data_IF_751124871276
#
_entry.id   IF_751124871276
#
_cell.length_a   1.000
_cell.length_b   1.000
_cell.length_c   1.000
_cell.angle_alpha   90.00
_cell.angle_beta   90.00
_cell.angle_gamma   90.00
#
_symmetry.space_group_name_H-M   'P 1'
#
loop_
_entity.id
_entity.type
_entity.pdbx_description
1 polymer ?
#
# COMPACT_ATOMS: atom_id res chain seq x y z
N UNK A 1 29.66 -3.21 -52.47
CA UNK A 1 28.55 -2.50 -52.80
C UNK A 1 27.32 -2.05 -52.36
N UNK A 2 27.22 -2.42 -51.30
CA UNK A 2 26.10 -2.04 -50.08
C UNK A 2 26.54 -1.07 -48.76
N UNK A 3 27.84 -1.32 -48.61
CA UNK A 3 28.58 -0.07 -47.29
C UNK A 3 28.44 0.91 -48.00
N UNK A 4 28.99 1.72 -49.31
CA UNK A 4 29.55 2.47 -49.61
C UNK A 4 27.43 3.56 -50.02
N UNK A 5 26.97 2.98 -50.19
CA UNK A 5 25.24 3.23 -50.42
C UNK A 5 25.06 3.40 -49.01
N UNK A 6 25.27 2.94 -48.05
CA UNK A 6 24.62 3.42 -46.65
C UNK A 6 25.73 4.66 -45.84
N UNK A 7 27.10 4.60 -46.13
CA UNK A 7 27.30 6.04 -45.89
C UNK A 7 27.08 7.27 -46.74
N UNK A 8 26.53 7.00 -48.19
CA UNK A 8 26.14 8.26 -48.62
C UNK A 8 24.79 8.47 -47.90
N UNK A 9 24.04 7.91 -47.29
CA UNK A 9 22.62 7.95 -46.91
C UNK A 9 23.26 8.86 -45.44
N UNK A 10 24.08 8.60 -44.61
CA UNK A 10 24.99 9.20 -43.95
C UNK A 10 25.41 10.27 -43.77
N UNK A 11 26.00 10.78 -44.72
CA UNK A 11 26.61 11.67 -45.93
C UNK A 11 25.84 12.97 -45.73
N UNK A 12 24.44 12.76 -46.50
CA UNK A 12 23.57 13.43 -46.82
C UNK A 12 22.54 13.47 -45.59
N UNK A 13 22.82 13.44 -44.70
CA UNK A 13 21.83 13.57 -43.27
C UNK A 13 21.99 14.25 -42.34
N UNK A 14 20.92 15.19 -42.28
CA UNK A 14 21.65 16.67 -41.12
C UNK A 14 21.72 16.28 -40.16
N UNK A 15 22.88 15.91 -39.23
CA UNK A 15 23.34 15.57 -38.34
C UNK A 15 23.57 16.94 -37.19
N UNK A 16 23.41 16.71 -36.32
CA UNK A 16 23.83 18.09 -35.16
C UNK A 16 24.83 17.06 -34.66
N UNK A 17 25.90 17.41 -34.39
CA UNK A 17 27.18 16.90 -33.74
C UNK A 17 26.74 17.55 -32.03
N UNK A 18 27.24 16.73 -31.48
CA UNK A 18 26.81 17.23 -29.96
C UNK A 18 28.21 16.45 -29.05
N UNK A 19 29.06 16.92 -28.01
CA UNK A 19 30.09 16.56 -27.15
C UNK A 19 29.38 16.76 -26.33
N UNK A 20 29.60 15.40 -25.72
CA UNK A 20 29.25 14.71 -24.11
C UNK A 20 30.21 15.06 -23.31
N UNK A 21 30.10 14.92 -22.07
CA UNK A 21 31.07 15.18 -20.86
C UNK A 21 30.81 14.38 -19.83
N UNK A 22 31.95 13.51 -19.88
CA UNK A 22 31.44 11.90 -19.12
C UNK A 22 31.22 12.43 -17.50
N UNK A 23 31.77 13.53 -16.83
CA UNK A 23 31.81 13.85 -15.94
C UNK A 23 30.54 14.56 -15.67
N UNK A 24 30.00 15.31 -16.26
CA UNK A 24 28.70 16.29 -16.45
C UNK A 24 27.27 14.94 -16.34
N UNK A 25 27.32 14.27 -17.20
CA UNK A 25 26.62 12.94 -17.46
C UNK A 25 26.37 12.09 -15.99
N UNK A 26 27.85 12.09 -15.19
CA UNK A 26 27.29 11.46 -13.84
C UNK A 26 26.86 12.53 -12.89
N UNK A 27 27.28 13.73 -12.82
CA UNK A 27 26.48 14.45 -12.05
C UNK A 27 24.95 14.74 -12.72
N UNK A 28 24.49 14.55 -13.24
CA UNK A 28 23.66 14.45 -14.28
C UNK A 28 22.11 13.30 -13.34
N UNK A 29 23.26 11.92 -13.81
CA UNK A 29 22.58 11.04 -13.39
C UNK A 29 22.50 10.97 -11.65
N UNK A 30 23.16 11.04 -11.10
CA UNK A 30 23.35 11.33 -9.55
C UNK A 30 22.44 12.09 -9.03
N UNK A 31 21.97 13.62 -9.48
CA UNK A 31 20.79 14.32 -9.32
C UNK A 31 19.72 12.89 -9.41
N UNK A 32 19.51 12.95 -10.61
CA UNK A 32 18.04 12.37 -11.04
C UNK A 32 18.27 10.83 -9.99
N UNK A 33 18.92 10.44 -9.62
CA UNK A 33 18.73 9.30 -9.37
C UNK A 33 18.45 9.39 -7.62
N UNK A 34 18.90 10.51 -6.81
CA UNK A 34 18.52 11.40 -5.42
C UNK A 34 17.33 11.67 -5.81
N UNK A 35 17.06 12.13 -6.57
CA UNK A 35 15.63 12.92 -6.57
C UNK A 35 14.84 11.62 -6.60
N UNK A 36 14.94 10.82 -7.17
CA UNK A 36 14.17 9.64 -7.85
C UNK A 36 13.79 8.99 -6.41
N UNK A 37 15.06 8.48 -5.70
CA UNK A 37 14.92 7.71 -3.92
C UNK A 37 14.38 8.34 -3.06
N UNK A 38 14.75 10.03 -3.07
CA UNK A 38 13.81 10.48 -2.28
C UNK A 38 12.49 10.54 -2.00
N UNK A 39 12.45 11.13 -3.11
CA UNK A 39 10.55 10.45 -3.99
C UNK A 39 9.87 9.31 -3.66
N UNK A 40 10.55 7.98 -2.88
CA UNK A 40 9.98 6.75 -2.85
C UNK A 40 10.41 6.72 -1.36
N UNK A 41 11.70 7.15 -0.74
CA UNK A 41 11.52 7.29 0.87
C UNK A 41 10.54 8.53 1.07
N UNK A 42 9.84 9.54 0.87
CA UNK A 42 8.95 10.59 1.69
C UNK A 42 7.25 10.03 1.27
N UNK A 43 7.20 8.81 -0.01
CA UNK A 43 5.99 8.13 0.03
C UNK A 43 6.00 6.73 1.09
N UNK A 44 7.23 6.49 1.63
CA UNK A 44 6.96 5.15 2.88
C UNK A 44 7.04 6.01 4.13
N UNK A 45 7.52 7.18 4.37
CA UNK A 45 7.41 7.54 5.47
C UNK A 45 5.99 8.15 5.62
N UNK A 46 5.43 8.98 5.01
CA UNK A 46 3.47 9.06 4.68
C UNK A 46 3.08 7.77 5.10
N UNK A 47 3.43 6.74 4.46
CA UNK A 47 2.39 5.57 4.61
C UNK A 47 3.13 4.57 6.23
N UNK A 48 4.11 4.97 6.85
CA UNK A 48 4.72 4.58 8.19
C UNK A 48 4.48 5.87 9.29
N UNK A 49 4.17 6.99 9.07
CA UNK A 49 3.87 8.25 10.28
C UNK A 49 2.08 7.77 10.39
N UNK A 50 1.10 7.27 8.85
CA UNK A 50 -0.20 7.39 9.00
C UNK A 50 -0.53 5.72 9.63
N UNK A 51 0.40 5.18 9.20
CA UNK A 51 0.18 3.97 10.10
C UNK A 51 0.53 3.54 11.74
N UNK A 52 1.12 4.48 11.87
CA UNK A 52 1.76 5.14 13.46
C UNK A 52 0.65 5.53 13.84
N UNK A 53 -0.01 6.84 13.67
CA UNK A 53 -0.78 7.67 13.89
C UNK A 53 -2.10 7.00 14.19
N UNK A 54 -2.85 5.83 13.14
CA UNK A 54 -3.98 5.24 12.99
C UNK A 54 -4.15 3.86 14.65
N UNK A 55 -2.61 3.42 14.20
CA UNK A 55 -2.51 1.73 15.31
C UNK A 55 -2.36 2.82 16.17
N UNK A 56 -2.02 3.88 17.23
CA UNK A 56 -1.49 4.55 18.23
C UNK A 56 -3.17 4.96 18.51
N UNK A 57 -3.98 5.66 17.64
CA UNK A 57 -5.14 6.15 17.87
C UNK A 57 -6.16 4.95 18.21
N UNK A 58 -6.01 3.64 17.54
CA UNK A 58 -7.35 2.76 17.78
C UNK A 58 -6.85 2.18 19.20
N UNK A 59 -5.46 1.55 19.17
CA UNK A 59 -5.26 1.33 20.53
C UNK A 59 -5.50 1.92 21.98
N UNK A 60 -5.20 3.49 22.00
CA UNK A 60 -5.76 4.44 22.72
C UNK A 60 -7.03 4.24 23.00
N UNK A 61 -7.96 4.50 22.14
CA UNK A 61 -9.64 4.31 22.41
C UNK A 61 -9.58 2.90 22.28
N UNK A 62 -9.65 1.90 22.15
CA UNK A 62 -9.68 0.31 22.75
C UNK A 62 -9.14 -0.10 24.25
N UNK A 63 -7.98 0.57 24.36
CA UNK A 63 -7.64 0.66 26.22
C UNK A 63 -8.40 1.60 26.86
N UNK A 64 -9.13 2.73 26.72
CA UNK A 64 -10.04 3.75 27.18
C UNK A 64 -11.50 2.80 27.31
N UNK A 65 -11.97 2.15 26.33
CA UNK A 65 -12.87 1.50 26.19
C UNK A 65 -13.31 0.50 27.37
N UNK A 66 -11.78 -0.35 27.26
CA UNK A 66 -11.60 -1.58 28.31
C UNK A 66 -11.81 -0.77 29.80
N UNK A 67 -10.87 0.15 29.82
CA UNK A 67 -11.17 0.51 31.02
C UNK A 67 -11.93 0.95 31.90
N UNK A 68 -13.30 1.54 30.98
CA UNK A 68 -14.62 1.88 31.16
C UNK A 68 -15.49 0.82 31.68
N UNK A 69 -15.39 -0.33 31.04
CA UNK A 69 -16.11 -1.49 30.91
C UNK A 69 -16.21 -2.28 32.09
N UNK A 70 -14.26 -2.58 32.54
CA UNK A 70 -13.64 -2.93 33.91
C UNK A 70 -14.63 -1.94 35.28
N UNK A 71 -14.37 -0.10 34.99
CA UNK A 71 -15.24 0.24 36.47
C UNK A 71 -16.24 0.00 36.08
N UNK A 72 -17.11 -0.41 35.05
CA UNK A 72 -18.96 -0.71 35.04
C UNK A 72 -18.97 -2.03 35.66
N UNK A 73 -18.50 -3.16 35.62
CA UNK A 73 -17.88 -4.13 36.04
C UNK A 73 -18.07 -4.76 37.29
N UNK A 74 -17.07 -3.50 37.87
CA UNK A 74 -16.84 -4.02 39.69
C UNK A 74 -18.24 -4.28 40.80
N UNK A 75 -19.40 -4.48 39.84
CA UNK A 75 -20.14 -5.31 41.05
C UNK A 75 -20.76 -6.16 40.70
N UNK A 76 -20.19 -7.33 40.35
CA UNK A 76 -20.05 -8.90 39.75
C UNK A 76 -19.35 -9.53 40.30
N UNK A 77 -18.79 -10.19 41.05
CA UNK A 77 -18.34 -11.59 41.52
C UNK A 77 -17.06 -12.32 40.23
N UNK A 78 -16.20 -12.84 40.45
CA UNK A 78 -14.57 -12.99 40.01
C UNK A 78 -14.91 -14.16 38.76
N UNK A 79 -14.86 -14.12 37.65
CA UNK A 79 -14.80 -15.28 36.51
C UNK A 79 -13.87 -14.58 35.41
N UNK A 80 -12.44 -14.40 35.77
CA UNK A 80 -11.51 -13.72 35.00
C UNK A 80 -10.53 -14.49 34.14
N UNK A 81 -11.15 -16.07 33.67
CA UNK A 81 -10.13 -17.20 33.06
C UNK A 81 -10.82 -17.60 32.09
N UNK A 82 -12.44 -17.22 31.71
CA UNK A 82 -13.13 -17.69 30.48
C UNK A 82 -13.89 -16.60 29.91
N UNK A 83 -12.82 -16.27 29.18
CA UNK A 83 -13.43 -15.81 27.78
C UNK A 83 -12.11 -15.18 27.20
N UNK A 84 -11.05 -16.57 26.40
CA UNK A 84 -10.30 -15.59 25.12
C UNK A 84 -11.76 -15.33 23.88
N UNK A 85 -12.14 -14.55 24.44
CA UNK A 85 -13.06 -13.72 23.49
C UNK A 85 -12.13 -12.21 23.35
N UNK A 86 -11.82 -11.77 22.23
CA UNK A 86 -10.97 -10.69 21.83
C UNK A 86 -11.68 -9.62 22.40
N UNK A 87 -10.73 -8.82 22.94
CA UNK A 87 -11.52 -7.50 23.14
C UNK A 87 -12.05 -6.53 22.71
N UNK A 88 -13.23 -6.61 22.80
CA UNK A 88 -14.18 -6.00 21.70
C UNK A 88 -13.55 -5.33 19.96
N UNK A 89 -12.84 -6.12 19.50
CA UNK A 89 -11.34 -5.63 18.25
C UNK A 89 -12.59 -5.08 17.29
N UNK A 90 -13.49 -6.06 17.07
CA UNK A 90 -14.59 -6.05 15.99
C UNK A 90 -15.81 -6.42 16.10
N UNK A 91 -17.07 -5.73 15.54
CA UNK A 91 -18.47 -6.49 15.59
C UNK A 91 -18.17 -7.95 14.45
N UNK A 92 -17.85 -8.40 13.79
CA UNK A 92 -17.98 -9.02 12.66
C UNK A 92 -17.31 -10.02 13.40
N UNK A 93 -17.77 -11.46 12.87
CA UNK A 93 -17.12 -12.48 13.15
C UNK A 93 -16.82 -12.83 11.79
N UNK A 94 -16.67 -12.64 10.87
CA UNK A 94 -16.03 -13.47 9.29
C UNK A 94 -15.59 -12.13 8.59
N UNK A 95 -14.58 -12.25 7.93
CA UNK A 95 -14.36 -10.98 6.54
C UNK A 95 -15.20 -10.85 5.89
N UNK A 96 -15.88 -11.83 5.36
CA UNK A 96 -17.03 -11.70 4.11
C UNK A 96 -17.74 -10.68 4.43
N UNK A 97 -18.13 -10.40 6.05
CA UNK A 97 -19.63 -9.53 6.38
C UNK A 97 -18.96 -8.36 6.35
N UNK A 98 -17.79 -7.64 6.71
CA UNK A 98 -16.96 -6.51 6.16
C UNK A 98 -17.67 -5.91 4.90
N UNK A 99 -17.91 -5.20 4.16
CA UNK A 99 -18.58 -4.27 3.18
C UNK A 99 -17.15 -4.38 2.13
N UNK A 100 -17.76 -4.12 0.95
CA UNK A 100 -16.43 -4.22 -0.33
C UNK A 100 -15.92 -2.92 -0.28
N UNK A 101 -15.64 -2.06 0.13
CA UNK A 101 -15.24 -0.93 0.07
C UNK A 101 -13.90 -1.19 1.58
N UNK A 102 -14.15 -1.61 2.65
CA UNK A 102 -13.90 -2.19 3.59
C UNK A 102 -12.76 -3.41 3.27
N UNK A 103 -13.13 -4.62 2.91
CA UNK A 103 -12.38 -5.74 2.36
C UNK A 103 -12.37 -6.37 1.02
N UNK A 104 -10.85 -5.83 0.46
CA UNK A 104 -10.95 -6.42 -1.05
C UNK A 104 -9.78 -8.10 -0.65
N UNK A 105 -9.80 -8.48 -1.39
CA UNK A 105 -9.08 -10.11 -1.55
C UNK A 105 -8.04 -10.32 -2.98
N UNK A 106 -7.13 -10.68 -2.76
CA UNK A 106 -6.45 -10.50 -3.96
C UNK A 106 -6.71 -12.19 -3.92
N UNK A 107 -7.00 -13.01 -3.32
CA UNK A 107 -7.36 -14.69 -3.76
C UNK A 107 -8.38 -14.44 -3.88
N UNK A 108 -9.72 -13.82 -3.93
CA UNK A 108 -11.19 -13.79 -4.15
C UNK A 108 -11.74 -13.06 -5.10
N UNK A 109 -11.95 -13.88 -6.42
CA UNK A 109 -12.04 -13.19 -7.22
C UNK A 109 -13.10 -12.55 -7.22
N UNK A 110 -14.47 -12.55 -6.51
CA UNK A 110 -15.44 -11.48 -6.03
C UNK A 110 -15.57 -10.87 -5.49
N UNK A 111 -14.27 -10.48 -4.80
CA UNK A 111 -13.91 -9.75 -3.79
C UNK A 111 -12.84 -8.27 -4.17
N UNK A 112 -12.67 -8.66 -5.45
CA UNK A 112 -11.47 -7.62 -6.47
C UNK A 112 -12.36 -6.37 -6.54
N UNK A 113 -11.44 -5.41 -7.04
CA UNK A 113 -12.26 -3.84 -7.13
C UNK A 113 -12.93 -4.25 -8.76
N UNK A 114 -14.09 -3.75 -8.93
CA UNK A 114 -14.75 -3.71 -10.26
C UNK A 114 -14.35 -2.94 -11.25
N UNK A 115 -13.89 -1.73 -10.80
CA UNK A 115 -12.55 -0.62 -11.77
C UNK A 115 -11.44 -0.72 -12.09
N UNK A 116 -11.02 -2.27 -12.28
CA UNK A 116 -9.72 -2.38 -12.80
C UNK A 116 -9.74 -2.02 -14.48
N UNK A 117 -8.37 -1.73 -14.57
CA UNK A 117 -8.07 -1.60 -15.99
C UNK A 117 -6.56 -1.41 -16.21
N UNK A 118 -5.94 -1.92 -17.53
CA UNK A 118 -4.65 -2.45 -18.23
C UNK A 118 -3.86 -0.94 -17.72
N UNK A 119 -3.11 -1.19 -17.26
CA UNK A 119 -2.01 -0.10 -16.93
C UNK A 119 -0.73 -0.61 -17.52
N UNK A 120 0.00 0.03 -18.23
CA UNK A 120 1.49 -0.20 -18.95
C UNK A 120 2.31 -0.86 -18.20
N UNK A 121 2.38 0.65 -16.86
CA UNK A 121 3.54 0.10 -15.88
C UNK A 121 3.52 -1.26 -15.63
N UNK A 122 2.43 -1.64 -14.94
CA UNK A 122 2.26 -2.63 -14.13
C UNK A 122 2.07 -3.81 -14.76
N UNK A 123 1.84 -3.83 -16.51
CA UNK A 123 1.74 -4.86 -17.17
C UNK A 123 0.39 -6.38 -17.15
N UNK A 124 -0.17 -5.07 -16.33
CA UNK A 124 -1.58 -5.96 -15.89
C UNK A 124 -3.19 -5.29 -15.55
N UNK A 125 -4.15 -5.73 -15.23
CA UNK A 125 -5.38 -4.81 -14.93
C UNK A 125 -5.10 -4.30 -13.74
N UNK A 126 -5.14 -2.78 -13.07
CA UNK A 126 -5.25 -3.11 -11.81
C UNK A 126 -6.03 -1.74 -11.49
N UNK A 127 -6.68 -1.72 -9.99
CA UNK A 127 -7.37 -0.52 -9.76
C UNK A 127 -6.52 0.48 -9.24
N UNK A 128 -6.71 1.85 -9.14
CA UNK A 128 -6.09 3.27 -9.15
C UNK A 128 -6.36 3.32 -7.60
N UNK A 129 -7.65 3.01 -7.44
CA UNK A 129 -8.87 3.79 -6.43
C UNK A 129 -8.50 2.66 -5.24
N UNK A 130 -8.71 1.63 -5.56
CA UNK A 130 -8.41 0.65 -4.34
C UNK A 130 -7.22 -0.21 -4.15
N UNK A 131 -6.86 -0.33 -2.89
CA UNK A 131 -5.60 -1.73 -2.09
C UNK A 131 -6.99 -3.21 -2.41
N UNK A 132 -5.84 -3.96 -2.16
CA UNK A 132 -6.30 -5.12 -2.03
C UNK A 132 -5.57 -5.94 -0.80
N UNK A 133 -6.08 -6.91 0.41
CA UNK A 133 -5.34 -7.62 0.90
C UNK A 133 -4.80 -8.99 0.68
N UNK A 134 -3.37 -9.21 0.60
CA UNK A 134 -2.84 -10.39 0.14
C UNK A 134 -2.94 -11.09 2.14
N UNK A 135 -3.91 -12.47 2.22
CA UNK A 135 -3.55 -13.08 3.61
C UNK A 135 -2.86 -14.59 3.15
N UNK A 136 -1.65 -14.68 4.11
CA UNK A 136 -1.39 -16.07 3.93
C UNK A 136 -2.45 -17.25 4.41
N UNK A 137 -2.42 -18.36 4.08
CA UNK A 137 -2.72 -19.43 4.06
C UNK A 137 -2.76 -19.70 5.30
N UNK A 138 -2.00 -19.62 5.85
CA UNK A 138 -1.44 -19.82 7.24
C UNK A 138 -2.29 -19.63 8.56
N UNK A 139 -2.44 -18.09 8.03
CA UNK A 139 -2.97 -17.30 9.16
C UNK A 139 -4.87 -17.32 9.08
N UNK A 140 -5.65 -17.67 10.51
CA UNK A 140 -7.15 -18.17 10.02
C UNK A 140 -7.78 -16.84 9.92
N UNK A 141 -8.53 -16.57 8.54
CA UNK A 141 -9.19 -15.20 8.21
C UNK A 141 -10.53 -14.90 8.53
N UNK A 142 -10.73 -16.10 9.75
CA UNK A 142 -12.24 -15.41 10.73
C UNK A 142 -11.27 -15.49 11.87
N UNK A 143 -10.24 -15.41 12.58
CA UNK A 143 -9.84 -14.49 13.57
C UNK A 143 -10.11 -13.12 14.29
N UNK A 144 -10.59 -12.78 14.94
CA UNK A 144 -10.66 -11.59 15.48
C UNK A 144 -9.47 -10.46 15.30
N UNK A 145 -7.88 -10.76 15.29
CA UNK A 145 -7.21 -10.40 14.75
C UNK A 145 -7.19 -9.70 13.72
N UNK A 146 -7.39 -10.68 12.25
CA UNK A 146 -7.03 -10.73 10.90
C UNK A 146 -8.38 -9.60 10.55
N UNK A 147 -9.66 -9.90 11.10
CA UNK A 147 -11.14 -9.33 11.10
C UNK A 147 -10.38 -7.56 11.12
N UNK A 148 -10.03 -7.51 12.37
CA UNK A 148 -9.26 -6.35 12.80
C UNK A 148 -8.47 -5.62 11.80
N UNK A 149 -7.24 -6.43 11.96
CA UNK A 149 -6.13 -5.95 11.00
C UNK A 149 -6.69 -5.42 9.43
N UNK A 150 -7.45 -6.29 8.78
CA UNK A 150 -8.06 -5.62 7.90
C UNK A 150 -8.83 -4.56 7.94
N UNK A 151 -9.99 -4.26 8.54
CA UNK A 151 -10.72 -3.02 9.13
C UNK A 151 -9.91 -1.59 9.32
N UNK A 152 -8.57 -1.82 10.40
CA UNK A 152 -8.00 -0.32 10.36
C UNK A 152 -6.78 -0.15 9.38
N UNK A 153 -6.38 -1.38 8.40
CA UNK A 153 -5.31 -0.94 7.68
C UNK A 153 -6.00 -0.57 5.96
N UNK A 154 -7.13 -0.71 6.40
CA UNK A 154 -7.62 -0.39 4.85
C UNK A 154 -8.11 1.42 5.00
N UNK A 155 -7.70 1.76 6.63
CA UNK A 155 -7.64 3.28 6.24
C UNK A 155 -6.66 4.21 5.80
N UNK A 156 -5.23 3.15 5.41
CA UNK A 156 -4.06 3.67 4.83
C UNK A 156 -4.51 3.83 2.64
N UNK A 157 -5.57 3.11 2.51
CA UNK A 157 -5.96 3.24 1.16
C UNK A 157 -5.55 5.22 0.99
N UNK A 158 -6.26 6.16 1.86
CA UNK A 158 -6.30 7.45 1.13
C UNK A 158 -4.90 7.67 0.97
N UNK A 159 -3.86 7.75 1.84
CA UNK A 159 -2.14 7.77 1.59
C UNK A 159 -1.98 6.94 0.53
N UNK A 160 -1.76 5.99 -0.11
CA UNK A 160 -1.71 4.98 -0.96
C UNK A 160 -2.11 5.91 -2.22
N UNK A 161 -3.52 6.29 -2.65
CA UNK A 161 -4.06 7.35 -3.65
C UNK A 161 -2.89 8.50 -3.38
N UNK A 162 -2.95 8.99 -2.53
CA UNK A 162 -2.20 10.59 -2.27
C UNK A 162 -1.01 10.63 -3.09
N UNK A 163 -0.04 9.17 -2.53
CA UNK A 163 1.21 9.11 -3.42
C UNK A 163 1.50 8.75 -4.55
N UNK A 164 0.67 8.07 -5.20
CA UNK A 164 0.43 8.15 -6.25
C UNK A 164 -0.08 9.01 -7.13
N UNK A 165 -0.73 10.13 -6.50
CA UNK A 165 -1.15 11.71 -7.06
C UNK A 165 0.48 12.67 -7.04
N UNK A 166 0.82 12.26 -5.87
CA UNK A 166 2.33 12.93 -6.21
C UNK A 166 3.33 12.79 -6.88
N UNK A 167 3.16 11.11 -7.04
CA UNK A 167 3.81 10.51 -8.07
C UNK A 167 3.20 9.22 -8.78
N UNK A 168 3.15 9.74 -10.12
CA UNK A 168 2.59 8.97 -11.38
C UNK A 168 3.39 8.01 -11.96
N UNK A 169 5.14 7.84 -11.05
CA UNK A 169 6.17 6.75 -11.60
C UNK A 169 5.46 5.30 -10.36
N UNK A 170 5.14 5.36 -9.31
CA UNK A 170 4.78 4.94 -8.14
C UNK A 170 4.60 3.23 -8.41
N UNK A 171 5.72 2.67 -8.10
CA UNK A 171 5.53 0.96 -7.83
C UNK A 171 3.90 0.75 -7.11
N UNK A 172 4.67 -0.89 -6.96
CA UNK A 172 3.62 -1.57 -5.74
C UNK A 172 3.71 -0.61 -4.45
N UNK A 173 2.37 -0.11 -4.07
CA UNK A 173 2.63 0.26 -2.57
C UNK A 173 2.21 -0.69 -1.81
N UNK A 174 2.82 -1.61 -0.67
CA UNK A 174 1.90 -2.28 0.80
C UNK A 174 2.61 -2.16 1.82
N UNK A 175 1.75 -2.42 2.88
CA UNK A 175 1.89 -2.25 4.27
C UNK A 175 2.12 -3.85 4.67
N UNK A 176 3.20 -4.57 5.12
CA UNK A 176 2.94 -5.55 5.82
C UNK A 176 2.60 -5.31 7.42
N UNK A 177 1.14 -6.00 7.95
CA UNK A 177 1.11 -6.24 9.56
C UNK A 177 1.99 -7.43 10.14
#
# INVERSE_FOLDING_TARGET
MHREKTQTFFDLAEYKEEKKYGEQLLDEMKTILDLYFEKKQRAALRIAECAHDLHDRLYRTREQAYLTQLKTNSSSHLSWRKSEGSLGLTQHKQLLHLDNETYKDADIPLRLPTNMTFHPHFKRNVSLQHSVVKISDEIPRNNVESIWTVEWTHKLEPVFVRNRELDPDIRWQYFGS
#
